data_IF_592116307017
#
_entry.id   IF_592116307017
#
_cell.length_a   1.000
_cell.length_b   1.000
_cell.length_c   1.000
_cell.angle_alpha   90.00
_cell.angle_beta   90.00
_cell.angle_gamma   90.00
#
_symmetry.space_group_name_H-M   'P 1'
#
loop_
_entity.id
_entity.type
_entity.pdbx_description
1 polymer ?
#
# COMPACT_ATOMS: atom_id res chain seq x y z
N UNK A 1 -21.86 24.33 10.87
CA UNK A 1 -22.03 25.04 9.61
C UNK A 1 -22.21 24.41 8.48
N UNK A 2 -23.29 23.95 7.64
CA UNK A 2 -23.19 22.79 6.54
C UNK A 2 -23.16 23.43 5.01
N UNK A 3 -22.53 22.70 4.06
CA UNK A 3 -23.53 23.19 2.62
C UNK A 3 -23.57 21.66 2.04
N UNK A 4 -24.59 21.85 1.37
CA UNK A 4 -25.71 20.90 1.12
C UNK A 4 -25.44 19.54 0.19
N UNK A 5 -24.38 19.47 -0.66
CA UNK A 5 -24.25 18.21 -1.65
C UNK A 5 -22.80 17.63 -1.83
N UNK A 6 -22.20 16.60 -0.92
CA UNK A 6 -20.85 16.71 -1.21
C UNK A 6 -19.82 16.08 -0.07
N UNK A 7 -20.55 14.78 0.44
CA UNK A 7 -19.94 13.73 1.67
C UNK A 7 -18.70 13.24 0.84
N UNK A 8 -17.19 13.71 1.16
CA UNK A 8 -16.65 12.92 1.36
C UNK A 8 -16.18 12.66 2.60
N UNK A 9 -17.18 11.28 2.71
CA UNK A 9 -16.68 10.00 3.33
C UNK A 9 -14.94 9.98 3.99
N UNK A 10 -14.47 11.02 4.77
CA UNK A 10 -13.48 10.64 5.71
C UNK A 10 -13.18 9.25 6.91
N UNK A 11 -13.95 8.31 6.73
CA UNK A 11 -13.51 7.34 7.08
C UNK A 11 -11.97 6.79 7.00
N UNK A 12 -10.82 7.15 7.30
CA UNK A 12 -10.40 6.78 8.60
C UNK A 12 -9.72 7.40 9.86
N UNK A 13 -10.38 7.18 11.06
CA UNK A 13 -9.68 7.91 12.09
C UNK A 13 -9.01 6.95 12.82
N UNK A 14 -8.59 5.68 12.33
CA UNK A 14 -6.90 5.12 12.87
C UNK A 14 -6.61 5.70 13.26
N UNK A 15 -5.38 6.13 14.29
CA UNK A 15 -4.17 6.23 14.79
C UNK A 15 -3.04 5.43 13.89
N UNK A 16 -2.74 5.28 12.52
CA UNK A 16 -1.68 4.89 11.97
C UNK A 16 -0.91 5.25 12.38
N UNK A 17 0.97 4.70 12.88
CA UNK A 17 1.99 5.23 13.24
C UNK A 17 2.31 6.36 12.35
N UNK A 18 2.09 8.00 12.95
CA UNK A 18 2.04 9.26 12.42
C UNK A 18 3.35 9.56 11.63
N UNK A 19 4.85 8.23 11.04
CA UNK A 19 5.61 8.66 10.84
C UNK A 19 6.16 8.29 9.26
N UNK A 20 4.84 7.04 8.87
CA UNK A 20 5.09 6.52 7.84
C UNK A 20 4.62 7.32 6.35
N UNK A 21 3.51 8.12 6.58
CA UNK A 21 2.85 8.99 5.12
C UNK A 21 3.99 10.47 5.11
N UNK A 22 4.29 11.12 6.07
CA UNK A 22 4.94 12.36 6.27
C UNK A 22 6.05 12.79 5.37
N UNK A 23 6.61 11.55 4.66
CA UNK A 23 7.33 11.66 3.64
C UNK A 23 8.98 11.59 4.28
N UNK A 24 9.42 11.76 5.55
CA UNK A 24 10.49 11.84 6.48
C UNK A 24 11.15 9.73 6.33
N UNK A 25 11.21 9.73 4.52
CA UNK A 25 11.71 8.55 4.55
C UNK A 25 13.31 8.80 4.61
N UNK A 26 14.35 9.99 5.04
CA UNK A 26 15.34 10.06 5.05
C UNK A 26 16.10 10.01 6.25
N UNK A 27 15.81 9.34 7.30
CA UNK A 27 16.27 9.25 8.10
C UNK A 27 16.23 7.77 9.35
N UNK A 28 15.69 6.94 9.08
CA UNK A 28 15.64 5.67 9.31
C UNK A 28 15.88 4.36 8.80
N UNK A 29 17.47 4.21 8.51
CA UNK A 29 17.76 3.08 7.68
C UNK A 29 18.13 2.38 9.09
N UNK A 30 17.23 1.78 9.54
CA UNK A 30 17.42 0.79 10.88
C UNK A 30 16.55 -0.53 10.99
N UNK A 31 16.95 -1.48 10.92
CA UNK A 31 16.29 -2.75 10.38
C UNK A 31 14.82 -2.74 10.53
N UNK A 32 13.86 -2.64 9.04
CA UNK A 32 13.24 -2.67 8.83
C UNK A 32 12.78 -4.36 9.29
N UNK A 33 11.59 -4.19 10.02
CA UNK A 33 11.02 -5.65 10.36
C UNK A 33 10.55 -6.23 9.36
N UNK A 34 10.45 -7.64 9.45
CA UNK A 34 10.49 -8.44 8.06
C UNK A 34 8.64 -8.04 7.71
N UNK A 35 8.11 -7.70 8.61
CA UNK A 35 6.30 -7.08 8.53
C UNK A 35 5.86 -5.29 7.88
N UNK A 36 7.36 -4.62 7.82
CA UNK A 36 7.31 -3.43 7.14
C UNK A 36 7.98 -3.24 6.01
N UNK A 37 8.55 -4.97 5.44
CA UNK A 37 9.25 -4.07 3.81
C UNK A 37 8.08 -4.32 2.76
N UNK A 38 7.16 -5.32 3.01
CA UNK A 38 5.96 -5.47 2.03
C UNK A 38 5.50 -3.68 1.69
N UNK A 39 5.22 -2.69 2.97
CA UNK A 39 4.55 -1.62 3.06
C UNK A 39 5.29 -0.80 2.06
N UNK A 40 7.11 -0.59 2.76
CA UNK A 40 8.30 -0.25 2.12
C UNK A 40 8.27 -0.54 0.82
N UNK A 41 8.45 -1.28 0.37
CA UNK A 41 8.01 -2.00 -1.15
C UNK A 41 7.10 -1.08 -2.35
N UNK A 42 5.76 -1.47 -1.54
CA UNK A 42 4.90 -1.43 -2.38
C UNK A 42 4.24 0.13 -2.01
N UNK A 43 4.95 1.14 -1.50
CA UNK A 43 5.38 2.70 -1.54
C UNK A 43 5.90 2.82 -2.29
N UNK A 44 7.43 2.55 -2.48
CA UNK A 44 8.13 2.88 -3.48
C UNK A 44 7.29 2.52 -5.00
N UNK A 45 6.76 1.27 -5.23
CA UNK A 45 6.42 0.75 -6.40
C UNK A 45 5.38 1.32 -7.17
N UNK A 46 4.02 1.52 -6.01
CA UNK A 46 3.00 1.71 -6.35
C UNK A 46 2.82 3.72 -7.15
N UNK A 47 4.14 4.29 -6.81
CA UNK A 47 4.22 5.56 -6.33
C UNK A 47 4.22 6.26 -7.78
N UNK A 48 5.32 4.91 -8.82
CA UNK A 48 5.47 5.19 -9.89
C UNK A 48 4.11 5.20 -10.98
N UNK A 49 3.51 4.43 -10.47
CA UNK A 49 1.94 4.02 -11.28
C UNK A 49 2.38 3.48 -12.42
N UNK A 50 3.83 2.35 -12.33
CA UNK A 50 4.06 1.57 -13.18
C UNK A 50 3.34 0.21 -13.08
N UNK A 51 3.57 -0.81 -13.65
CA UNK A 51 3.62 -2.29 -13.47
C UNK A 51 4.57 -2.61 -12.27
N UNK A 52 4.58 -3.27 -11.14
CA UNK A 52 5.14 -3.94 -10.36
C UNK A 52 5.10 -5.33 -10.55
N UNK A 53 6.51 -5.87 -11.27
CA UNK A 53 6.16 -6.73 -11.46
C UNK A 53 6.43 -8.02 -9.86
N UNK A 54 5.90 -8.67 -10.28
CA UNK A 54 5.75 -9.75 -8.84
C UNK A 54 7.25 -10.64 -8.12
N UNK A 55 7.96 -10.80 -9.53
CA UNK A 55 9.22 -11.54 -9.15
C UNK A 55 10.37 -9.91 -8.83
N UNK A 56 9.97 -8.95 -8.56
CA UNK A 56 10.27 -8.02 -7.73
C UNK A 56 10.50 -7.85 -6.33
N UNK A 57 9.41 -8.25 -5.93
CA UNK A 57 8.78 -8.10 -4.47
C UNK A 57 9.67 -9.31 -3.46
N UNK A 58 9.60 -10.59 -3.89
CA UNK A 58 10.41 -11.60 -3.56
C UNK A 58 12.00 -10.92 -3.54
N UNK A 59 12.50 -10.39 -4.61
CA UNK A 59 14.17 -10.36 -4.82
C UNK A 59 14.54 -8.93 -4.01
N UNK A 60 13.36 -7.72 -3.55
CA UNK A 60 13.55 -6.71 -2.82
C UNK A 60 13.52 -7.21 -1.31
N UNK A 61 12.04 -7.81 -0.89
CA UNK A 61 11.65 -7.86 0.08
C UNK A 61 12.77 -9.35 0.87
N UNK A 62 12.59 -10.60 -0.08
CA UNK A 62 13.58 -11.56 0.40
C UNK A 62 12.17 -12.58 0.92
N UNK A 63 10.88 -11.87 0.88
CA UNK A 63 9.61 -12.90 1.52
C UNK A 63 8.93 -13.10 0.24
N UNK A 64 8.10 -14.39 0.07
CA UNK A 64 7.69 -15.01 -0.50
C UNK A 64 5.79 -13.93 -0.63
N UNK A 65 5.49 -14.29 -1.97
CA UNK A 65 3.94 -13.10 -2.56
C UNK A 65 3.01 -13.78 -1.31
N UNK A 66 2.78 -15.06 -1.02
CA UNK A 66 1.90 -15.91 0.42
C UNK A 66 1.70 -14.94 1.50
N UNK A 67 2.79 -14.19 1.97
CA UNK A 67 3.09 -13.13 2.87
C UNK A 67 2.05 -11.61 2.42
N UNK A 68 1.93 -11.38 1.15
CA UNK A 68 0.84 -10.51 0.80
C UNK A 68 -0.36 -10.58 0.22
N UNK A 69 -0.64 -12.00 -0.20
CA UNK A 69 -1.55 -12.53 -0.81
C UNK A 69 -3.12 -12.31 -0.09
N UNK A 70 -3.26 -11.72 1.10
CA UNK A 70 -4.26 -11.56 1.39
C UNK A 70 -4.36 -9.82 1.38
N UNK A 71 -3.17 -9.13 1.63
CA UNK A 71 -3.77 -7.97 1.00
C UNK A 71 -3.90 -7.41 -0.57
N UNK A 72 -3.25 -8.38 -1.33
CA UNK A 72 -3.27 -8.17 -2.54
C UNK A 72 -4.70 -8.65 -3.18
N UNK A 73 -5.54 -9.77 -2.56
CA UNK A 73 -6.74 -9.76 -2.71
C UNK A 73 -8.18 -8.97 -2.66
N UNK A 74 -7.53 -8.24 -1.68
CA UNK A 74 -8.09 -7.45 -0.73
C UNK A 74 -8.43 -5.97 -1.54
N UNK A 75 -7.05 -5.66 -2.38
CA UNK A 75 -6.73 -4.83 -3.40
C UNK A 75 -7.38 -4.84 -4.52
N UNK A 76 -7.34 -6.19 -5.38
CA UNK A 76 -8.48 -6.39 -6.07
C UNK A 76 -9.66 -6.73 -6.14
N UNK A 77 -10.05 -7.11 -4.92
CA UNK A 77 -11.36 -6.74 -4.31
C UNK A 77 -12.30 -5.30 -4.55
N UNK A 78 -11.55 -4.58 -4.12
CA UNK A 78 -11.36 -3.11 -3.81
C UNK A 78 -11.59 -2.38 -5.13
N UNK A 79 -11.34 -2.91 -6.69
CA UNK A 79 -10.74 -2.72 -7.63
C UNK A 79 -9.06 -1.45 -7.67
N UNK A 80 -8.91 -1.80 -6.68
CA UNK A 80 -7.73 -0.91 -6.29
C UNK A 80 -6.16 -1.10 -7.34
N UNK A 81 -6.22 -2.50 -7.64
CA UNK A 81 -5.05 -3.14 -8.44
C UNK A 81 -5.59 -3.82 -9.41
N UNK A 82 -5.07 -4.19 -10.77
CA UNK A 82 -5.60 -5.37 -11.29
C UNK A 82 -4.36 -6.23 -11.44
N UNK A 83 -4.48 -7.37 -11.70
CA UNK A 83 -3.00 -8.74 -11.27
C UNK A 83 -3.10 -9.20 -12.86
N UNK A 84 -1.87 -9.65 -13.19
CA UNK A 84 -1.61 -10.67 -14.40
C UNK A 84 -0.28 -12.01 -13.71
N UNK A 85 -0.10 -13.09 -14.77
CA UNK A 85 0.70 -13.59 -13.48
C UNK A 85 2.26 -13.07 -13.61
N UNK A 86 2.63 -12.32 -13.68
CA UNK A 86 3.78 -11.45 -13.83
C UNK A 86 4.24 -10.22 -13.14
N UNK A 87 2.64 -9.27 -13.40
CA UNK A 87 2.65 -8.03 -12.12
C UNK A 87 1.50 -7.55 -11.98
N UNK A 88 1.77 -6.85 -10.92
CA UNK A 88 0.73 -6.19 -10.63
C UNK A 88 0.30 -4.81 -10.78
N UNK A 89 -0.87 -3.70 -11.40
CA UNK A 89 -0.84 -2.52 -11.88
C UNK A 89 -1.56 -2.08 -11.13
N UNK A 90 -2.03 -0.90 -10.89
CA UNK A 90 -2.93 -0.14 -10.18
C UNK A 90 -3.78 0.49 -11.06
N UNK A 91 -5.18 0.75 -10.66
CA UNK A 91 -6.35 1.00 -11.28
C UNK A 91 -6.34 2.51 -11.49
N UNK A 92 -6.95 3.12 -12.16
CA UNK A 92 -7.77 4.83 -12.05
C UNK A 92 -8.59 4.81 -10.58
N UNK A 93 -9.29 4.12 -10.47
CA UNK A 93 -9.40 3.98 -8.60
C UNK A 93 -8.15 3.78 -7.49
N UNK A 94 -7.17 2.71 -7.98
CA UNK A 94 -6.27 3.11 -7.29
C UNK A 94 -5.47 4.32 -6.83
N UNK A 95 -5.27 5.07 -7.94
CA UNK A 95 -4.88 5.85 -7.98
C UNK A 95 -4.99 7.31 -7.32
N UNK A 96 -6.54 7.34 -7.53
CA UNK A 96 -6.71 8.40 -6.58
C UNK A 96 -7.12 8.03 -4.79
N UNK A 97 -7.28 6.69 -5.01
CA UNK A 97 -7.23 5.92 -3.57
C UNK A 97 -5.64 5.18 -2.71
N UNK A 98 -4.54 5.90 -4.00
CA UNK A 98 -3.22 5.12 -3.32
C UNK A 98 -3.00 4.85 -1.72
N UNK A 99 -3.35 5.60 -1.05
CA UNK A 99 -2.82 5.81 0.62
C UNK A 99 -4.00 5.24 0.98
N UNK A 100 -4.86 4.51 0.66
CA UNK A 100 -6.18 3.72 1.45
C UNK A 100 -5.49 2.46 0.49
N UNK A 101 -4.77 1.76 -0.84
CA UNK A 101 -4.20 1.05 -0.76
C UNK A 101 -2.75 0.35 -0.34
N UNK A 102 -2.03 1.48 0.50
CA UNK A 102 -1.02 0.98 0.97
C UNK A 102 -1.22 0.52 2.47
N UNK A 103 -2.24 1.22 2.81
CA UNK A 103 -2.74 0.97 4.17
C UNK A 103 -2.85 -0.48 4.43
N UNK A 104 -3.19 -0.87 3.64
CA UNK A 104 -3.54 -2.59 3.26
C UNK A 104 -2.00 -3.26 3.70
N UNK A 105 -1.20 -2.57 3.76
CA UNK A 105 0.03 -3.60 3.69
C UNK A 105 0.81 -2.69 5.19
N UNK A 106 0.17 -2.00 5.87
CA UNK A 106 0.74 -1.94 6.98
C UNK A 106 0.60 -3.02 8.10
N UNK A 107 1.31 -3.82 8.82
CA UNK A 107 1.51 -4.42 10.07
C UNK A 107 0.32 -3.66 11.27
N UNK A 108 -0.63 -4.90 11.61
CA UNK A 108 -1.20 -4.03 12.72
C UNK A 108 -0.25 -3.96 13.67
N UNK A 109 0.49 -3.09 14.52
CA UNK A 109 0.89 -3.28 15.57
C UNK A 109 0.25 -4.14 16.91
N UNK A 110 -0.02 -5.15 17.18
CA UNK A 110 -0.39 -5.48 18.01
C UNK A 110 0.39 -5.55 19.60
#
# INVERSE_FOLDING_TARGET
MTFPDGRILRTAKTRHPRGYMEGRYLERSHDVEAEDKPFEFFMNRFRLLEAAPRAEFSRYTGLAESVIRPQIDEALAQGYLTECDEFWQITEHGKLFLNSLLELFLAEES
#
